data_IF_714727054192
#
_entry.id   IF_714727054192
#
_cell.length_a   1.000
_cell.length_b   1.000
_cell.length_c   1.000
_cell.angle_alpha   90.00
_cell.angle_beta   90.00
_cell.angle_gamma   90.00
#
_symmetry.space_group_name_H-M   'P 1'
#
loop_
_entity.id
_entity.type
_entity.pdbx_description
1 polymer ?
#
# COMPACT_ATOMS: atom_id res chain seq x y z
N UNK A 1 2.06 15.21 12.23
CA UNK A 1 2.10 14.06 12.10
C UNK A 1 0.25 13.70 11.99
N UNK A 2 -0.01 12.73 11.06
CA UNK A 2 -1.24 12.12 10.47
C UNK A 2 -1.60 11.01 11.41
N UNK A 3 -2.62 11.10 11.77
CA UNK A 3 -3.33 9.97 12.22
C UNK A 3 -4.41 9.41 11.11
N UNK A 4 -3.96 8.32 10.79
CA UNK A 4 -4.39 7.60 10.41
C UNK A 4 -5.20 6.06 10.75
N UNK A 5 -6.22 6.03 10.85
CA UNK A 5 -7.46 4.93 10.99
C UNK A 5 -7.44 3.94 10.23
N UNK A 6 -6.51 2.71 10.82
CA UNK A 6 -6.69 1.75 9.46
C UNK A 6 -7.25 0.33 10.15
N UNK A 7 -7.62 -0.16 8.62
CA UNK A 7 -8.95 -1.11 8.80
C UNK A 7 -8.64 -2.54 9.08
N UNK A 8 -7.12 -2.79 10.15
CA UNK A 8 -6.70 -3.74 10.45
C UNK A 8 -7.27 -5.04 10.87
N UNK A 9 -7.75 -5.91 10.30
CA UNK A 9 -8.41 -7.50 10.70
C UNK A 9 -8.02 -7.75 11.92
N UNK A 10 -9.11 -8.69 12.68
CA UNK A 10 -8.84 -9.31 13.79
C UNK A 10 -7.72 -10.34 13.68
N UNK A 11 -7.31 -10.82 12.77
CA UNK A 11 -6.81 -11.68 12.88
C UNK A 11 -5.24 -11.39 12.29
N UNK A 12 -5.14 -10.13 11.70
CA UNK A 12 -4.14 -9.17 11.09
C UNK A 12 -3.74 -8.73 12.85
N UNK A 13 -4.25 -8.15 13.76
CA UNK A 13 -3.77 -7.85 14.86
C UNK A 13 -2.82 -8.02 15.60
N UNK A 14 -2.81 -10.17 15.55
CA UNK A 14 -1.74 -10.70 16.51
C UNK A 14 -0.14 -10.09 15.43
N UNK A 15 -0.69 -10.71 14.13
CA UNK A 15 0.59 -10.71 13.23
C UNK A 15 1.37 -9.51 13.26
N UNK A 16 0.35 -8.24 13.29
CA UNK A 16 1.30 -6.55 13.57
C UNK A 16 2.17 -6.78 15.10
N UNK A 17 1.57 -6.71 15.85
CA UNK A 17 1.91 -7.20 16.96
C UNK A 17 3.54 -8.11 16.70
N UNK A 18 3.70 -8.86 16.71
CA UNK A 18 4.77 -9.63 15.94
C UNK A 18 5.65 -8.88 15.55
N UNK A 19 5.17 -8.24 14.38
CA UNK A 19 6.20 -7.71 13.53
C UNK A 19 6.32 -6.11 14.22
N UNK A 20 5.80 -5.76 14.96
CA UNK A 20 6.36 -4.54 16.02
C UNK A 20 6.98 -4.13 17.10
N UNK A 21 7.29 -5.72 17.01
CA UNK A 21 8.10 -6.37 18.13
C UNK A 21 9.54 -6.16 17.72
N UNK A 22 9.62 -6.97 16.53
CA UNK A 22 10.93 -7.00 15.95
C UNK A 22 11.71 -6.25 15.72
N UNK A 23 13.06 -6.46 15.93
CA UNK A 23 13.97 -5.88 15.83
C UNK A 23 14.74 -5.21 14.16
N UNK A 24 14.75 -3.66 14.15
CA UNK A 24 14.73 -3.75 12.90
C UNK A 24 16.53 -3.83 12.57
N UNK A 25 16.61 -4.26 11.08
CA UNK A 25 17.77 -4.16 10.61
C UNK A 25 18.43 -3.06 9.89
N UNK A 26 19.76 -2.74 10.42
CA UNK A 26 19.99 -1.27 9.50
C UNK A 26 20.19 -1.76 8.01
N UNK A 27 19.24 -0.50 7.30
CA UNK A 27 19.24 -0.69 5.88
C UNK A 27 18.08 -1.54 5.22
N UNK A 28 17.36 -1.99 5.99
CA UNK A 28 16.16 -3.14 5.76
C UNK A 28 14.97 -2.46 5.77
N UNK A 29 14.10 -2.02 5.32
CA UNK A 29 12.80 -1.67 5.42
C UNK A 29 11.85 -3.00 5.31
N UNK A 30 10.78 -2.86 6.60
CA UNK A 30 10.03 -4.16 6.79
C UNK A 30 8.76 -3.52 6.96
N UNK A 31 7.59 -4.37 5.68
CA UNK A 31 6.34 -3.77 5.66
C UNK A 31 5.35 -4.70 5.89
N UNK A 32 4.63 -4.24 6.85
CA UNK A 32 3.12 -5.33 7.58
C UNK A 32 2.13 -4.94 6.09
N UNK A 33 2.18 -6.57 5.56
CA UNK A 33 1.07 -6.06 4.48
C UNK A 33 -0.14 -6.68 4.70
N UNK A 34 -1.20 -5.65 4.68
CA UNK A 34 -2.60 -6.70 5.02
C UNK A 34 -3.97 -6.00 4.35
N UNK A 35 -5.11 -6.52 3.97
CA UNK A 35 -5.90 -6.63 3.36
C UNK A 35 -6.88 -5.63 4.39
N UNK A 36 -7.79 -4.86 3.88
CA UNK A 36 -9.10 -4.48 4.11
C UNK A 36 -10.28 -5.03 3.31
N UNK A 37 -11.92 -4.55 3.19
CA UNK A 37 -12.83 -5.10 2.11
C UNK A 37 -12.54 -4.52 0.91
N UNK A 38 -11.69 -3.03 0.85
CA UNK A 38 -11.67 -2.51 -0.45
C UNK A 38 -9.53 -2.16 -0.85
N UNK A 39 -9.08 -2.19 -0.07
CA UNK A 39 -7.44 -1.99 -0.44
C UNK A 39 -6.72 -2.80 0.44
N UNK A 40 -5.81 -2.97 -0.19
CA UNK A 40 -4.34 -3.88 0.00
C UNK A 40 -3.71 -2.57 0.77
N UNK A 41 -2.78 -2.71 1.85
CA UNK A 41 -1.81 -2.23 2.53
C UNK A 41 -0.29 -2.22 2.79
N UNK A 42 0.82 -1.60 2.07
CA UNK A 42 1.87 -1.96 3.44
C UNK A 42 2.27 -1.25 3.51
N UNK A 43 2.41 -1.18 4.97
CA UNK A 43 2.53 -0.20 6.03
C UNK A 43 4.53 -0.22 6.45
N UNK A 44 5.24 0.60 6.08
CA UNK A 44 6.89 0.52 6.77
C UNK A 44 6.23 0.32 8.57
N UNK A 45 7.14 0.04 9.20
CA UNK A 45 6.92 -0.34 10.64
C UNK A 45 7.79 0.29 11.10
N UNK A 46 8.89 0.99 10.63
CA UNK A 46 10.22 1.68 11.04
C UNK A 46 8.98 3.40 11.03
N UNK A 47 7.93 3.96 10.52
CA UNK A 47 7.58 4.80 10.32
C UNK A 47 6.17 4.73 11.91
N UNK A 48 5.96 3.55 12.01
CA UNK A 48 4.81 3.58 12.92
C UNK A 48 4.98 3.81 14.59
N UNK A 49 4.86 5.03 14.92
CA UNK A 49 5.50 5.66 16.06
C UNK A 49 4.07 5.38 17.36
N UNK A 50 3.21 5.01 16.79
CA UNK A 50 1.97 4.32 17.79
C UNK A 50 0.91 3.51 17.35
N UNK A 51 0.33 2.71 18.02
CA UNK A 51 -0.58 1.60 17.74
C UNK A 51 -1.31 2.10 18.93
N UNK A 52 -2.87 1.66 18.66
CA UNK A 52 -3.83 1.33 19.37
C UNK A 52 -5.03 0.88 19.01
N UNK A 53 -5.64 -0.09 19.36
CA UNK A 53 -6.36 -1.17 19.12
C UNK A 53 -7.94 -0.49 20.14
N UNK A 54 -8.70 0.16 19.31
CA UNK A 54 -9.60 0.48 19.78
C UNK A 54 -11.22 -0.12 19.77
N UNK A 55 -11.92 -0.59 21.07
CA UNK A 55 -12.90 -1.22 21.04
C UNK A 55 -14.18 -0.70 20.60
N UNK A 56 -14.19 0.86 20.41
CA UNK A 56 -14.94 1.43 19.67
C UNK A 56 -14.14 2.20 18.79
N UNK A 57 -14.93 2.44 17.51
CA UNK A 57 -14.24 3.42 16.68
C UNK A 57 -13.81 4.90 17.25
N UNK A 58 -12.60 5.51 16.94
CA UNK A 58 -12.76 7.15 16.58
C UNK A 58 -13.48 7.38 16.10
N UNK A 59 -14.62 8.15 15.90
CA UNK A 59 -14.74 8.82 14.83
C UNK A 59 -14.51 9.59 13.59
N UNK A 60 -13.96 8.58 12.46
CA UNK A 60 -13.22 9.59 11.52
C UNK A 60 -12.81 10.43 11.68
N UNK A 61 -11.43 11.32 11.93
CA UNK A 61 -11.60 12.56 11.27
C UNK A 61 -11.98 12.85 9.68
N UNK A 62 -13.23 12.70 9.33
CA UNK A 62 -13.60 13.31 7.88
C UNK A 62 -13.18 14.33 8.07
N UNK A 63 -12.53 15.59 7.26
CA UNK A 63 -12.96 16.82 6.84
C UNK A 63 -14.22 16.71 6.22
N UNK A 64 -14.92 17.49 6.64
CA UNK A 64 -16.46 17.10 6.32
C UNK A 64 -16.77 18.18 5.45
N UNK A 65 -15.86 18.52 4.07
CA UNK A 65 -15.66 19.33 3.34
C UNK A 65 -15.55 18.25 1.52
N UNK A 66 -16.01 17.20 1.41
CA UNK A 66 -15.68 16.20 -0.02
C UNK A 66 -16.75 16.30 -0.86
N UNK A 67 -17.64 17.04 -0.71
CA UNK A 67 -18.82 17.39 -1.69
C UNK A 67 -18.34 18.25 -2.52
N UNK A 68 -17.68 18.11 -3.45
CA UNK A 68 -17.43 18.65 -5.00
C UNK A 68 -16.52 18.66 -5.63
N UNK A 69 -16.01 17.25 -5.80
CA UNK A 69 -15.05 17.45 -7.53
C UNK A 69 -15.32 15.88 -7.78
N UNK A 70 -15.74 15.80 -9.03
CA UNK A 70 -15.26 14.81 -10.47
C UNK A 70 -14.18 14.34 -9.62
N UNK A 71 -13.83 13.34 -8.59
CA UNK A 71 -13.28 12.64 -8.19
C UNK A 71 -11.99 11.89 -9.13
N UNK A 72 -11.01 12.51 -9.56
CA UNK A 72 -10.14 11.63 -10.30
C UNK A 72 -9.77 10.56 -9.58
N UNK A 73 -10.20 9.03 -9.77
CA UNK A 73 -10.22 8.07 -8.86
C UNK A 73 -8.74 7.42 -8.76
N UNK A 74 -7.83 7.34 -8.01
CA UNK A 74 -6.45 6.85 -7.88
C UNK A 74 -6.69 5.38 -7.32
N UNK A 75 -6.28 4.32 -7.87
CA UNK A 75 -6.42 3.27 -7.17
C UNK A 75 -4.93 2.83 -6.37
N UNK A 76 -3.92 3.79 -6.58
CA UNK A 76 -2.82 3.28 -6.12
C UNK A 76 -2.54 4.91 -5.26
N UNK A 77 -2.00 5.12 -3.55
CA UNK A 77 -1.44 5.87 -3.02
C UNK A 77 -0.28 5.75 -2.62
N UNK A 78 0.42 6.62 -2.32
CA UNK A 78 1.90 6.15 -2.04
C UNK A 78 1.94 7.31 -0.90
N UNK A 79 1.93 6.95 0.33
CA UNK A 79 2.53 8.11 1.84
C UNK A 79 3.98 7.71 1.62
N UNK A 80 4.78 9.27 1.99
CA UNK A 80 6.02 9.43 1.79
C UNK A 80 6.31 9.53 3.48
N UNK A 81 7.72 9.23 3.89
CA UNK A 81 8.03 9.06 5.20
C UNK A 81 8.11 10.19 5.61
N UNK A 82 7.70 10.36 7.06
CA UNK A 82 8.07 11.77 8.26
C UNK A 82 7.08 12.66 7.85
N UNK A 83 6.06 11.91 7.45
CA UNK A 83 4.36 12.95 7.41
C UNK A 83 4.70 13.88 5.89
N UNK A 84 5.39 13.34 5.13
CA UNK A 84 5.52 13.67 3.69
C UNK A 84 4.13 13.80 2.80
N UNK A 85 3.90 14.28 1.50
CA UNK A 85 2.72 14.39 0.70
C UNK A 85 2.62 12.53 0.52
N UNK A 86 1.13 12.55 0.17
CA UNK A 86 0.81 11.11 -0.74
C UNK A 86 0.84 11.73 -1.90
N UNK A 87 1.34 10.63 -2.84
CA UNK A 87 1.70 10.54 -4.52
C UNK A 87 0.21 9.99 -4.67
N UNK A 88 -0.90 10.06 -5.37
CA UNK A 88 -2.05 9.32 -6.25
C UNK A 88 -1.44 9.02 -7.86
N UNK A 89 -1.40 7.73 -7.63
CA UNK A 89 -1.36 7.25 -9.00
C UNK A 89 -2.44 6.65 -9.90
N UNK A 90 -2.91 6.62 -11.07
CA UNK A 90 -3.95 5.64 -11.86
C UNK A 90 -2.85 4.51 -12.36
N UNK A 91 -3.39 3.49 -11.92
CA UNK A 91 -2.57 2.21 -12.36
C UNK A 91 -3.48 1.05 -12.78
N UNK A 92 -3.08 0.47 -14.55
CA UNK A 92 -4.02 -0.65 -15.26
C UNK A 92 -4.00 -1.35 -14.14
N UNK A 93 -5.08 -2.32 -13.97
CA UNK A 93 -5.23 -3.68 -13.39
C UNK A 93 -3.93 -4.89 -13.68
N UNK A 94 -3.43 -5.15 -13.05
CA UNK A 94 -2.78 -6.30 -13.26
C UNK A 94 -2.98 -7.53 -14.44
N UNK A 95 -2.00 -7.72 -14.95
CA UNK A 95 -2.07 -8.58 -16.27
C UNK A 95 -2.53 -10.32 -15.53
N UNK A 96 -3.25 -11.35 -15.65
CA UNK A 96 -3.62 -12.35 -15.59
C UNK A 96 -1.90 -13.01 -15.55
N UNK A 97 -1.84 -13.74 -13.69
CA UNK A 97 -0.46 -14.51 -13.75
C UNK A 97 -0.18 -15.16 -14.77
N UNK A 98 1.11 -15.11 -15.67
CA UNK A 98 1.80 -16.14 -16.73
C UNK A 98 2.41 -17.01 -16.06
N UNK A 99 1.85 -18.30 -15.82
CA UNK A 99 2.65 -19.21 -14.91
C UNK A 99 3.76 -20.10 -15.78
N UNK A 100 4.14 -18.80 -17.46
CA UNK A 100 5.61 -19.87 -18.04
C UNK A 100 6.72 -18.53 -17.91
N UNK A 101 6.43 -17.35 -17.45
CA UNK A 101 7.07 -15.90 -17.17
C UNK A 101 7.50 -15.77 -15.70
N UNK A 102 6.58 -16.75 -14.46
CA UNK A 102 6.21 -16.60 -13.44
C UNK A 102 5.97 -14.66 -13.28
N UNK A 103 5.44 -14.03 -13.62
CA UNK A 103 4.84 -12.47 -13.95
C UNK A 103 3.49 -12.49 -13.67
N UNK A 104 3.56 -11.83 -11.97
CA UNK A 104 2.27 -11.83 -11.23
C UNK A 104 1.78 -10.23 -11.11
N UNK A 105 2.27 -9.43 -12.15
CA UNK A 105 1.61 -8.09 -12.53
C UNK A 105 2.62 -6.85 -11.96
N UNK A 106 2.74 -5.98 -12.01
CA UNK A 106 3.47 -5.08 -11.76
C UNK A 106 2.99 -4.34 -10.07
N UNK A 107 1.60 -4.61 -9.87
CA UNK A 107 1.62 -4.12 -8.71
C UNK A 107 1.38 -5.34 -7.18
N UNK A 108 1.14 -6.30 -7.90
CA UNK A 108 1.31 -7.61 -6.87
C UNK A 108 2.90 -7.90 -6.97
N UNK A 109 3.99 -7.70 -8.03
CA UNK A 109 5.10 -7.55 -7.81
C UNK A 109 5.77 -6.86 -6.73
N UNK A 110 4.83 -5.23 -6.73
CA UNK A 110 5.47 -4.63 -5.86
C UNK A 110 5.43 -4.70 -4.25
N UNK A 111 4.31 -5.74 -4.01
CA UNK A 111 4.03 -6.15 -2.77
C UNK A 111 4.70 -7.35 -2.58
N UNK A 112 5.23 -7.88 -3.04
CA UNK A 112 6.10 -9.12 -3.29
C UNK A 112 7.29 -8.58 -2.75
N UNK A 113 8.00 -7.34 -3.64
CA UNK A 113 8.82 -6.37 -3.18
C UNK A 113 8.86 -6.33 -2.06
N UNK A 114 7.99 -5.66 -1.42
CA UNK A 114 7.73 -5.43 -0.17
C UNK A 114 8.05 -6.43 0.77
N UNK A 115 7.19 -7.21 1.03
CA UNK A 115 7.18 -8.48 1.66
C UNK A 115 8.42 -9.35 1.75
N UNK A 116 9.08 -8.80 1.26
CA UNK A 116 10.74 -9.59 0.82
C UNK A 116 11.87 -9.26 1.52
N UNK A 117 12.05 -8.17 2.70
CA UNK A 117 13.27 -7.25 3.34
C UNK A 117 13.68 -6.58 2.34
N UNK A 118 13.08 -5.74 1.63
CA UNK A 118 13.74 -5.14 0.95
C UNK A 118 14.89 -3.42 1.47
N UNK A 119 15.78 -3.39 0.79
CA UNK A 119 16.94 -2.58 0.81
C UNK A 119 16.31 -1.27 1.22
N UNK A 120 16.51 -0.13 1.96
CA UNK A 120 16.06 1.25 1.73
C UNK A 120 16.81 1.97 0.86
N UNK A 121 17.47 1.80 -0.19
CA UNK A 121 17.82 2.05 -1.59
C UNK A 121 17.20 1.60 -2.73
N UNK A 122 16.67 0.73 -2.72
CA UNK A 122 15.85 0.30 -3.58
C UNK A 122 14.70 1.12 -3.87
N UNK A 123 14.58 0.50 -5.49
CA UNK A 123 13.71 1.48 -6.15
C UNK A 123 12.65 0.21 -6.88
N UNK A 124 11.55 0.82 -6.57
CA UNK A 124 10.92 0.23 -7.51
C UNK A 124 10.04 1.25 -8.83
N UNK A 125 9.29 1.05 -9.80
CA UNK A 125 9.12 1.93 -11.12
C UNK A 125 7.37 1.41 -10.85
N UNK A 126 6.57 2.17 -11.24
CA UNK A 126 5.21 2.29 -10.83
C UNK A 126 4.79 2.79 -12.69
N UNK A 127 3.89 2.37 -13.37
CA UNK A 127 4.05 3.12 -14.37
C UNK A 127 2.11 3.33 -14.60
N UNK A 128 2.31 4.36 -14.70
CA UNK A 128 0.57 5.16 -14.66
C UNK A 128 -0.11 4.56 -15.89
N UNK A 129 -1.45 4.86 -15.56
CA UNK A 129 -2.29 4.65 -16.76
C UNK A 129 -1.72 5.29 -18.00
N UNK A 130 -1.57 6.34 -17.77
CA UNK A 130 -1.23 7.72 -19.44
C UNK A 130 0.48 7.29 -19.79
N UNK A 131 0.94 5.87 -19.10
CA UNK A 131 2.03 5.36 -19.72
C UNK A 131 3.08 5.89 -19.01
N UNK A 132 3.14 6.92 -17.85
CA UNK A 132 4.03 7.35 -17.38
C UNK A 132 4.98 7.04 -16.38
N UNK A 133 6.32 7.09 -16.40
CA UNK A 133 7.04 5.99 -14.95
C UNK A 133 7.46 6.74 -13.65
N UNK A 134 6.55 6.13 -12.67
CA UNK A 134 6.85 6.96 -11.47
C UNK A 134 7.80 5.82 -10.60
N UNK A 135 9.25 6.34 -10.48
CA UNK A 135 10.39 5.96 -9.58
C UNK A 135 9.94 5.79 -8.01
N UNK A 136 10.03 5.32 -7.57
CA UNK A 136 10.05 5.29 -5.64
C UNK A 136 11.10 4.71 -5.25
N UNK A 137 11.82 5.34 -4.27
CA UNK A 137 12.83 4.55 -3.40
C UNK A 137 11.77 3.91 -2.12
N UNK A 138 12.50 2.59 -1.75
CA UNK A 138 11.56 2.43 -0.62
C UNK A 138 11.27 2.92 0.93
N UNK A 139 12.83 3.22 0.91
CA UNK A 139 13.08 3.73 1.84
C UNK A 139 12.38 5.54 2.40
N UNK A 140 11.87 5.77 1.05
CA UNK A 140 11.13 7.05 1.18
C UNK A 140 9.40 6.77 1.35
N UNK A 141 9.27 5.54 1.37
CA UNK A 141 7.74 4.76 1.39
C UNK A 141 7.35 4.85 3.31
N UNK A 142 6.63 5.20 3.63
CA UNK A 142 5.12 5.57 5.18
C UNK A 142 4.10 4.16 4.46
N UNK A 143 3.63 4.27 3.79
CA UNK A 143 2.49 3.48 3.51
C UNK A 143 1.89 3.20 1.79
N UNK A 144 2.07 2.26 1.53
CA UNK A 144 1.11 2.08 0.53
C UNK A 144 -0.08 1.83 0.64
N UNK A 145 -1.16 2.16 -0.74
CA UNK A 145 -2.64 1.96 -0.39
C UNK A 145 -3.00 1.62 -1.65
N UNK A 146 -3.60 0.22 -2.45
CA UNK A 146 -3.91 -0.16 -3.49
C UNK A 146 -5.44 -0.93 -3.11
N UNK A 147 -5.97 -0.14 -4.05
CA UNK A 147 -7.41 -0.86 -4.21
C UNK A 147 -7.35 -2.43 -4.93
N UNK A 148 -8.17 -2.94 -4.65
CA UNK A 148 -8.13 -4.71 -4.60
C UNK A 148 -9.00 -5.06 -5.83
N UNK A 149 -9.54 -4.20 -6.30
CA UNK A 149 -10.03 -4.67 -8.24
C UNK A 149 -8.79 -4.07 -8.95
N UNK A 150 -7.89 -3.45 -8.58
CA UNK A 150 -6.60 -3.38 -9.71
C UNK A 150 -5.49 -4.43 -9.32
N UNK A 151 -5.77 -5.31 -8.01
CA UNK A 151 -4.78 -6.35 -8.29
C UNK A 151 -5.56 -7.63 -8.68
N UNK A 152 -6.49 -7.85 -9.03
CA UNK A 152 -7.16 -8.55 -10.12
C UNK A 152 -6.86 -8.32 -11.40
N UNK A 153 -6.74 -9.67 -11.80
CA UNK A 153 -6.98 -9.22 -13.42
C UNK A 153 -8.31 -9.02 -14.15
N UNK A 154 -8.29 -8.10 -15.05
CA UNK A 154 -9.85 -7.97 -15.41
C UNK A 154 -10.35 -9.40 -16.39
N UNK A 155 -11.34 -9.95 -16.10
CA UNK A 155 -11.69 -11.09 -17.10
C UNK A 155 -11.62 -10.47 -18.19
N UNK A 156 -11.09 -11.25 -19.39
CA UNK A 156 -10.82 -11.19 -21.06
C UNK A 156 -12.78 -11.42 -21.05
N UNK A 157 -13.55 -10.19 -21.06
CA UNK A 157 -14.95 -10.52 -21.90
C UNK A 157 -14.55 -11.19 -23.29
N UNK A 158 -14.60 -12.56 -23.28
CA UNK A 158 -14.72 -13.37 -24.66
C UNK A 158 -15.68 -12.85 -25.81
N UNK A 159 -15.30 -11.66 -26.43
CA UNK A 159 -16.66 -11.37 -27.56
C UNK A 159 -16.16 -12.28 -28.86
#
# INVERSE_FOLDING_TARGET
>A
MTTSLLPISAADKRRFYYYFQEKNTPNIERFFVFDSSEYRYALNMREVVFHQFLSDGLRPIVDEDDDAYEDDYFNVHITLVNGGPVIPLSVEPDAPQNEETDDIGQLNAFFDALDCEPETTDRFMITDEDGEDAFIRIGSIAMVRVALDVLEPVEDDDE
#
